data_IF_703991742856
#
_entry.id   IF_703991742856
#
_cell.length_a   1.000
_cell.length_b   1.000
_cell.length_c   1.000
_cell.angle_alpha   90.00
_cell.angle_beta   90.00
_cell.angle_gamma   90.00
#
_symmetry.space_group_name_H-M   'P 1'
#
loop_
_entity.id
_entity.type
_entity.pdbx_description
1 polymer ?
#
# COMPACT_ATOMS: atom_id res chain seq x y z
N UNK A 1 9.20 6.57 17.25
CA UNK A 1 8.78 5.46 16.88
C UNK A 1 10.05 4.33 16.78
N UNK A 2 9.00 3.27 17.36
CA UNK A 2 10.33 2.44 18.25
C UNK A 2 10.65 1.17 16.33
N UNK A 3 11.90 1.20 16.60
CA UNK A 3 12.66 0.03 15.27
C UNK A 3 13.19 0.30 14.11
N UNK A 4 12.93 1.92 14.56
CA UNK A 4 13.63 2.66 12.76
C UNK A 4 15.46 2.53 12.96
N UNK A 5 15.52 1.61 11.79
CA UNK A 5 17.19 2.04 11.87
C UNK A 5 17.55 3.45 10.71
N UNK A 6 18.39 4.52 10.88
CA UNK A 6 18.14 5.27 9.52
C UNK A 6 19.07 5.11 8.51
N UNK A 7 19.94 3.68 8.62
CA UNK A 7 21.04 3.02 7.32
C UNK A 7 20.20 2.12 7.01
N UNK A 8 18.99 1.51 7.44
CA UNK A 8 18.67 0.48 6.61
C UNK A 8 18.20 0.14 5.42
N UNK A 9 17.81 1.58 4.93
CA UNK A 9 17.34 1.57 3.94
C UNK A 9 18.02 2.61 2.86
N UNK A 10 19.11 3.27 3.24
CA UNK A 10 20.35 3.94 2.77
C UNK A 10 20.75 3.30 1.56
N UNK A 11 20.17 4.30 0.36
CA UNK A 11 20.36 4.59 -1.17
C UNK A 11 19.39 3.62 -1.93
N UNK A 12 18.71 3.49 -0.84
CA UNK A 12 17.32 2.85 -2.17
C UNK A 12 16.25 3.71 -2.16
N UNK A 13 15.85 3.79 -3.51
CA UNK A 13 14.65 4.56 -3.73
C UNK A 13 13.16 3.69 -3.73
N UNK A 14 12.35 3.98 -3.16
CA UNK A 14 10.75 3.95 -2.83
C UNK A 14 9.85 4.62 -3.73
N UNK A 15 8.96 4.13 -4.23
CA UNK A 15 7.66 3.98 -4.52
C UNK A 15 6.57 3.50 -3.87
N UNK A 16 5.61 4.61 -3.20
CA UNK A 16 4.58 3.96 -2.46
C UNK A 16 3.67 4.67 -2.97
N UNK A 17 2.54 3.66 -3.63
CA UNK A 17 1.97 4.31 -4.06
C UNK A 17 0.20 4.80 -3.46
N UNK A 18 0.01 5.75 -3.89
CA UNK A 18 -1.06 6.31 -2.85
C UNK A 18 -0.15 6.90 -1.84
N UNK A 19 0.74 7.30 -1.73
CA UNK A 19 1.53 7.78 -0.40
C UNK A 19 1.52 9.16 0.36
N UNK A 20 0.38 9.95 -0.61
CA UNK A 20 -0.20 11.86 0.00
C UNK A 20 -0.85 11.57 1.43
N UNK A 21 -1.57 10.34 1.72
CA UNK A 21 -2.44 9.90 3.08
C UNK A 21 -2.55 8.90 3.80
N UNK A 22 -3.14 8.40 4.54
CA UNK A 22 -3.94 7.59 5.47
C UNK A 22 -2.49 6.23 5.62
N UNK A 23 -2.64 5.24 4.97
CA UNK A 23 -1.41 4.22 5.30
C UNK A 23 -0.13 4.47 4.38
N UNK A 24 -0.39 4.74 3.08
CA UNK A 24 0.48 5.20 2.17
C UNK A 24 1.38 6.07 2.62
N UNK A 25 0.86 7.55 3.20
CA UNK A 25 2.09 8.51 3.94
C UNK A 25 2.84 7.64 5.42
N UNK A 26 2.14 6.68 5.98
CA UNK A 26 2.86 6.15 7.40
C UNK A 26 3.85 5.71 6.61
N UNK A 27 3.33 4.65 5.75
CA UNK A 27 4.60 3.89 5.06
C UNK A 27 5.84 4.70 4.60
N UNK A 28 5.27 5.67 3.63
CA UNK A 28 6.67 6.95 2.96
C UNK A 28 7.43 7.44 3.97
N UNK A 29 6.59 7.55 5.16
CA UNK A 29 7.24 8.65 6.72
C UNK A 29 8.18 7.59 7.00
N UNK A 30 7.63 6.26 7.45
CA UNK A 30 9.03 5.13 7.87
C UNK A 30 9.96 4.97 7.23
N UNK A 31 9.45 4.61 5.81
CA UNK A 31 10.73 4.37 4.85
C UNK A 31 11.88 5.77 4.75
N UNK A 32 11.47 6.47 4.70
CA UNK A 32 12.37 8.07 4.53
C UNK A 32 12.65 8.04 5.91
N UNK A 33 12.26 7.82 7.36
CA UNK A 33 13.70 7.42 8.18
C UNK A 33 14.36 6.18 8.32
N UNK A 34 14.10 5.53 7.63
CA UNK A 34 15.03 4.39 7.47
C UNK A 34 15.80 4.73 6.71
N UNK A 35 16.25 5.59 5.49
CA UNK A 35 17.12 6.23 5.24
C UNK A 35 16.49 5.91 3.68
N UNK A 36 15.81 6.00 2.95
CA UNK A 36 14.92 5.60 1.87
C UNK A 36 14.95 7.09 1.03
N UNK A 37 15.15 7.06 -0.38
CA UNK A 37 14.61 8.15 -1.53
C UNK A 37 13.36 7.79 -1.68
N UNK A 38 12.60 8.72 -1.51
CA UNK A 38 10.47 8.65 -1.42
C UNK A 38 10.43 9.08 -2.53
N UNK A 39 9.52 8.56 -3.58
CA UNK A 39 8.23 8.76 -4.35
C UNK A 39 7.20 9.17 -3.99
N UNK A 40 6.56 10.30 -3.50
CA UNK A 40 5.25 10.54 -3.00
C UNK A 40 4.44 10.47 -4.35
N UNK A 41 3.20 9.72 -4.19
CA UNK A 41 2.55 9.34 -5.12
C UNK A 41 1.00 9.63 -5.00
N UNK A 42 0.41 10.50 -5.39
CA UNK A 42 -1.10 10.86 -4.93
C UNK A 42 -1.65 11.19 -7.28
N UNK A 43 -3.31 10.45 -7.25
CA UNK A 43 -3.89 11.61 -8.83
C UNK A 43 -3.57 13.03 -8.59
N UNK A 44 -3.71 13.64 -7.51
CA UNK A 44 -3.53 15.07 -7.51
C UNK A 44 -3.13 15.55 -6.24
N UNK A 45 -2.78 17.11 -6.50
CA UNK A 45 -2.24 17.79 -5.17
C UNK A 45 -3.45 18.09 -4.05
N UNK A 46 -4.20 17.94 -4.18
CA UNK A 46 -5.35 18.42 -3.21
C UNK A 46 -6.00 16.97 -2.69
N UNK A 47 -5.43 15.30 -2.91
CA UNK A 47 -5.76 14.35 -2.75
C UNK A 47 -5.47 14.11 -0.91
N UNK A 48 -4.74 14.55 -0.26
CA UNK A 48 -4.67 14.67 1.05
C UNK A 48 -5.68 15.64 1.82
N UNK A 49 -5.97 16.32 0.78
CA UNK A 49 -6.95 17.54 1.98
C UNK A 49 -8.41 16.73 1.83
N UNK A 50 -8.93 16.18 0.60
CA UNK A 50 -9.99 15.44 0.75
C UNK A 50 -10.17 14.74 2.20
N UNK A 51 -9.57 14.39 3.37
CA UNK A 51 -9.94 13.49 4.38
C UNK A 51 -9.36 14.26 5.86
N UNK A 52 -8.81 16.05 5.65
CA UNK A 52 -8.13 17.04 6.49
C UNK A 52 -6.35 16.20 7.01
N UNK A 53 -5.53 15.59 6.11
CA UNK A 53 -4.76 15.01 6.48
C UNK A 53 -3.65 16.18 6.30
N UNK A 54 -3.58 16.69 5.47
CA UNK A 54 -2.70 17.81 5.00
C UNK A 54 -3.20 18.73 3.72
N UNK A 55 -2.57 19.96 4.09
CA UNK A 55 -3.56 20.81 2.67
C UNK A 55 -3.12 20.34 1.28
N UNK A 56 -2.22 19.57 0.92
CA UNK A 56 -1.66 19.34 -0.01
C UNK A 56 -0.51 17.69 -0.21
N UNK A 57 -0.62 17.34 -1.30
CA UNK A 57 0.59 16.06 -1.74
C UNK A 57 2.28 16.96 -1.64
N UNK A 58 2.38 18.20 -1.81
CA UNK A 58 3.17 19.31 -2.05
C UNK A 58 3.54 19.34 -0.50
N UNK A 59 2.75 19.55 0.55
CA UNK A 59 3.53 19.73 1.61
C UNK A 59 3.37 18.60 2.46
N UNK A 60 3.52 17.41 2.00
CA UNK A 60 3.29 15.83 2.51
C UNK A 60 4.91 15.28 2.07
N UNK A 61 4.77 15.82 0.72
CA UNK A 61 6.77 16.31 -0.20
C UNK A 61 7.21 16.93 1.35
N UNK A 62 6.84 18.37 1.32
CA UNK A 62 7.84 19.06 2.46
C UNK A 62 8.26 18.16 3.83
N UNK A 63 7.19 17.56 4.28
CA UNK A 63 7.38 16.98 5.41
C UNK A 63 7.81 16.01 5.33
N UNK A 64 8.11 15.20 4.61
CA UNK A 64 9.38 13.78 4.55
C UNK A 64 10.45 14.22 4.28
N UNK A 65 10.85 15.62 3.52
CA UNK A 65 11.40 16.40 3.05
C UNK A 65 12.79 16.73 4.47
N UNK A 66 12.03 17.47 5.45
CA UNK A 66 12.14 17.93 6.92
C UNK A 66 12.65 16.92 7.29
N UNK A 67 12.60 15.60 7.28
CA UNK A 67 12.76 14.34 7.84
C UNK A 67 14.20 13.50 7.48
N UNK A 68 14.92 14.93 6.93
CA UNK A 68 16.04 14.31 6.25
C UNK A 68 15.89 13.85 4.78
N UNK A 69 14.89 12.74 4.23
CA UNK A 69 14.54 12.53 3.18
C UNK A 69 15.18 13.18 1.65
N UNK A 70 15.60 12.20 0.67
CA UNK A 70 15.59 13.01 -0.66
C UNK A 70 13.95 12.15 -1.22
N UNK A 71 13.35 12.99 -1.39
CA UNK A 71 11.99 12.84 -2.19
C UNK A 71 11.51 13.65 -3.70
N UNK A 72 11.11 13.07 -4.04
CA UNK A 72 10.09 13.73 -5.47
C UNK A 72 8.95 13.49 -4.99
N UNK A 73 7.95 14.10 -6.04
CA UNK A 73 6.55 13.64 -6.12
C UNK A 73 5.88 13.39 -7.43
N UNK A 74 5.28 12.61 -7.67
CA UNK A 74 4.34 12.31 -9.03
C UNK A 74 2.29 11.85 -8.76
N UNK A 75 2.58 12.46 -9.97
CA UNK A 75 0.86 12.35 -10.07
C UNK A 75 0.54 11.60 -11.24
N UNK A 76 0.08 10.50 -10.76
CA UNK A 76 -0.90 9.67 -11.78
C UNK A 76 -1.88 8.74 -11.38
N UNK A 77 -2.89 8.96 -12.37
CA UNK A 77 -3.45 7.33 -12.15
C UNK A 77 -2.97 6.12 -12.33
N UNK A 78 -2.72 5.07 -11.47
CA UNK A 78 -2.53 3.92 -11.17
C UNK A 78 -3.14 3.33 -11.90
N UNK A 79 -4.86 3.52 -11.92
CA UNK A 79 -5.57 2.66 -12.68
C UNK A 79 -4.90 2.28 -14.71
N UNK A 80 -4.56 3.49 -15.06
CA UNK A 80 -3.92 3.80 -16.17
C UNK A 80 -2.26 3.43 -16.54
N UNK A 81 -2.70 2.45 -17.27
CA UNK A 81 -0.91 1.69 -17.07
C UNK A 81 0.36 2.85 -18.23
N UNK A 82 -0.49 3.76 -18.68
CA UNK A 82 0.32 5.04 -19.63
C UNK A 82 0.56 5.48 -19.09
N UNK A 83 -0.09 6.13 -17.91
CA UNK A 83 0.35 7.28 -16.89
C UNK A 83 1.34 6.35 -15.59
N UNK A 84 0.61 5.28 -15.11
CA UNK A 84 1.93 4.31 -14.77
C UNK A 84 3.45 3.83 -15.36
N UNK A 85 3.51 4.43 -16.68
CA UNK A 85 4.64 4.25 -17.14
C UNK A 85 5.43 5.75 -16.92
N UNK A 86 4.70 6.46 -17.05
CA UNK A 86 5.21 8.13 -17.03
C UNK A 86 5.46 8.47 -15.62
N UNK A 87 4.75 7.20 -14.62
CA UNK A 87 5.31 7.98 -13.66
C UNK A 87 6.97 7.75 -12.97
N UNK A 88 6.55 6.07 -13.97
CA UNK A 88 7.88 5.35 -13.26
C UNK A 88 9.36 5.80 -14.16
N UNK A 89 9.17 6.75 -15.30
CA UNK A 89 10.39 7.30 -15.70
C UNK A 89 10.33 8.57 -15.25
N UNK A 90 9.96 9.72 -14.39
CA UNK A 90 9.96 10.42 -13.52
C UNK A 90 10.38 10.30 -12.38
N UNK A 91 10.20 9.42 -11.64
CA UNK A 91 10.77 8.95 -10.32
C UNK A 91 12.25 8.55 -10.90
N UNK A 92 12.45 7.91 -11.98
CA UNK A 92 13.84 6.90 -12.00
C UNK A 92 14.94 8.45 -12.79
N UNK A 93 14.37 9.01 -13.34
CA UNK A 93 14.46 10.44 -13.74
C UNK A 93 15.18 11.51 -12.58
N UNK A 94 14.34 11.45 -11.47
CA UNK A 94 14.89 12.13 -10.32
C UNK A 94 15.23 11.08 -9.46
N UNK A 95 15.01 10.21 -9.22
CA UNK A 95 15.76 9.40 -8.18
C UNK A 95 16.69 8.09 -8.15
N UNK A 96 16.95 7.90 -9.20
CA UNK A 96 17.20 6.97 -10.22
C UNK A 96 16.87 5.72 -9.69
N UNK A 97 16.96 4.15 -10.21
CA UNK A 97 16.02 3.31 -10.26
C UNK A 97 15.49 2.89 -9.41
N UNK A 98 13.58 1.99 -9.15
CA UNK A 98 13.20 2.07 -8.11
C UNK A 98 13.87 0.81 -7.60
N UNK A 99 14.10 0.37 -6.47
CA UNK A 99 14.47 -0.59 -5.94
C UNK A 99 13.71 -1.04 -5.08
N UNK A 100 12.93 -0.43 -4.79
CA UNK A 100 11.61 -1.10 -3.92
C UNK A 100 9.83 -0.32 -4.20
N UNK A 101 9.32 -1.18 -4.46
CA UNK A 101 7.88 -1.21 -4.95
C UNK A 101 6.63 -1.34 -3.94
N UNK A 102 6.26 -0.21 -2.90
CA UNK A 102 5.04 -0.36 -1.82
C UNK A 102 3.83 -0.11 -2.72
N UNK A 103 3.11 -1.30 -3.46
CA UNK A 103 1.92 -1.54 -4.06
C UNK A 103 0.43 -1.04 -2.97
N UNK A 104 0.31 0.58 -2.68
CA UNK A 104 -0.98 0.30 -1.71
C UNK A 104 -2.00 1.45 -2.09
N UNK A 105 -2.42 2.15 -2.96
CA UNK A 105 -3.19 2.65 -3.85
C UNK A 105 -4.28 1.40 -3.92
N UNK A 106 -5.66 1.97 -3.71
CA UNK A 106 -6.77 0.74 -3.86
C UNK A 106 -7.41 1.34 -2.40
N UNK A 107 -8.49 0.71 -2.11
CA UNK A 107 -9.97 0.62 -1.69
C UNK A 107 -11.41 0.24 -2.17
N UNK A 108 -12.32 -0.08 -1.07
CA UNK A 108 -13.73 -0.14 -1.36
C UNK A 108 -14.18 0.83 -2.32
N UNK A 109 -14.19 1.56 -3.49
CA UNK A 109 -14.62 2.34 -3.93
C UNK A 109 -15.41 2.44 -5.24
N UNK A 110 -16.54 2.67 -5.28
CA UNK A 110 -17.64 3.27 -6.31
C UNK A 110 -16.66 4.05 -7.72
N UNK A 111 -17.90 3.14 -8.74
CA UNK A 111 -17.50 4.20 -9.86
C UNK A 111 -17.90 5.74 -9.23
N UNK A 112 -18.28 5.96 -8.75
CA UNK A 112 -18.80 7.56 -9.17
C UNK A 112 -17.77 8.23 -7.53
N UNK A 113 -17.38 7.25 -6.95
CA UNK A 113 -16.92 7.65 -5.94
C UNK A 113 -17.64 7.13 -4.75
N UNK A 114 -16.75 7.52 -3.25
CA UNK A 114 -17.53 6.68 -2.02
C UNK A 114 -17.19 5.42 -1.83
N UNK A 115 -18.34 4.95 -1.07
CA UNK A 115 -18.70 2.63 -0.86
C UNK A 115 -19.24 2.96 -1.99
N UNK A 116 -19.27 1.53 -2.76
CA UNK A 116 -20.45 0.91 -3.28
C UNK A 116 -21.63 0.64 -2.78
N UNK A 117 -22.60 1.02 -3.47
CA UNK A 117 -24.18 0.87 -2.81
C UNK A 117 -24.22 -0.52 -2.62
N UNK A 118 -25.33 -1.34 -1.86
CA UNK A 118 -25.87 -2.82 -1.97
C UNK A 118 -24.86 -3.60 -2.11
N UNK A 119 -23.40 -3.57 -1.39
CA UNK A 119 -22.28 -3.78 -1.94
C UNK A 119 -22.21 -5.05 -1.20
N UNK A 120 -22.61 -6.32 -1.43
CA UNK A 120 -22.77 -7.30 -1.50
C UNK A 120 -22.52 -8.38 -2.91
N UNK A 121 -23.03 -9.39 -2.96
CA UNK A 121 -22.30 -10.08 -3.78
C UNK A 121 -23.01 -10.50 -5.27
N UNK A 122 -24.27 -10.16 -4.72
CA UNK A 122 -25.30 -9.97 -5.60
C UNK A 122 -25.98 -8.80 -6.20
N UNK A 123 -25.94 -7.72 -5.10
CA UNK A 123 -26.25 -6.23 -5.06
C UNK A 123 -26.03 -5.37 -6.01
N UNK A 124 -24.35 -5.81 -5.79
CA UNK A 124 -23.27 -4.69 -6.34
C UNK A 124 -23.31 -4.16 -7.80
N UNK A 125 -23.43 -3.22 -8.42
CA UNK A 125 -23.72 -3.13 -10.13
C UNK A 125 -22.51 -3.46 -10.53
N UNK A 126 -22.49 -3.72 -11.78
CA UNK A 126 -21.27 -4.18 -13.37
C UNK A 126 -20.42 -2.67 -13.06
N UNK A 127 -20.50 -1.73 -12.94
CA UNK A 127 -19.78 -0.54 -12.89
C UNK A 127 -18.97 -0.63 -11.60
N UNK A 128 -19.29 -0.43 -10.63
CA UNK A 128 -19.11 -0.75 -9.22
C UNK A 128 -17.74 -2.27 -9.10
N UNK A 129 -18.38 -3.00 -9.63
CA UNK A 129 -17.48 -4.21 -9.57
C UNK A 129 -16.44 -3.94 -10.37
N UNK A 130 -16.39 -3.45 -11.68
CA UNK A 130 -15.01 -2.95 -12.35
C UNK A 130 -14.27 -2.10 -11.26
N UNK A 131 -14.95 -1.15 -11.44
CA UNK A 131 -14.03 -0.33 -10.50
C UNK A 131 -13.34 -0.35 -9.24
N UNK A 132 -13.96 -1.50 -8.40
CA UNK A 132 -13.23 -2.31 -7.79
C UNK A 132 -12.15 -2.93 -7.99
N UNK A 133 -12.09 -3.38 -9.07
CA UNK A 133 -11.13 -4.59 -9.42
C UNK A 133 -10.07 -3.81 -9.85
N UNK A 134 -10.54 -2.54 -10.92
CA UNK A 134 -9.57 -1.56 -11.85
C UNK A 134 -8.09 -0.79 -10.41
N UNK A 135 -9.42 -0.28 -9.19
CA UNK A 135 -8.66 0.31 -8.41
C UNK A 135 -7.64 -0.18 -7.51
N UNK A 136 -8.00 -1.73 -7.11
CA UNK A 136 -7.37 -2.73 -6.29
C UNK A 136 -6.34 -3.83 -7.12
N UNK A 137 -6.77 -4.74 -7.84
CA UNK A 137 -5.91 -5.69 -8.42
C UNK A 137 -4.78 -4.78 -9.64
N UNK A 138 -5.94 -4.40 -10.83
CA UNK A 138 -5.15 -3.61 -11.50
C UNK A 138 -4.31 -2.64 -11.53
N UNK A 139 -4.39 -2.03 -10.88
CA UNK A 139 -3.35 -0.86 -10.00
C UNK A 139 -2.11 -1.75 -10.14
N UNK A 140 -2.22 -2.98 -9.01
CA UNK A 140 -0.82 -3.34 -8.52
C UNK A 140 -0.36 -4.22 -9.87
N UNK A 141 -1.12 -4.66 -10.25
CA UNK A 141 -0.52 -5.32 -11.86
C UNK A 141 0.32 -4.25 -13.02
N UNK A 142 -0.63 -3.60 -12.96
CA UNK A 142 0.26 -2.06 -13.96
C UNK A 142 1.26 -1.52 -13.39
N UNK A 143 1.53 -1.29 -11.78
CA UNK A 143 2.30 -1.00 -11.41
C UNK A 143 3.65 -1.92 -11.35
N UNK A 144 3.52 -2.84 -11.27
CA UNK A 144 4.03 -4.47 -11.01
C UNK A 144 5.13 -4.12 -12.43
N UNK A 145 4.24 -4.45 -13.93
CA UNK A 145 4.53 -4.16 -14.89
C UNK A 145 5.77 -3.34 -15.61
N UNK A 146 4.99 -2.28 -15.01
CA UNK A 146 6.52 -1.67 -15.46
C UNK A 146 7.12 -1.43 -14.75
N UNK A 147 7.45 -1.17 -12.93
CA UNK A 147 9.01 -1.57 -12.21
C UNK A 147 9.30 -2.95 -12.52
N UNK A 148 8.72 -4.05 -12.72
CA UNK A 148 9.61 -5.33 -12.50
C UNK A 148 10.83 -5.41 -13.78
N UNK A 149 10.66 -5.15 -14.77
CA UNK A 149 11.37 -5.01 -15.93
C UNK A 149 12.81 -4.95 -15.98
N UNK A 150 13.13 -3.39 -15.40
CA UNK A 150 14.12 -2.72 -14.85
C UNK A 150 14.70 -3.37 -13.43
N UNK A 151 13.74 -4.01 -12.76
CA UNK A 151 14.38 -4.81 -11.05
C UNK A 151 15.23 -6.07 -11.82
N UNK A 152 14.20 -6.45 -12.87
CA UNK A 152 14.83 -7.77 -13.70
C UNK A 152 16.80 -7.47 -14.11
N UNK A 153 16.25 -6.35 -14.57
CA UNK A 153 17.78 -6.20 -15.74
C UNK A 153 18.95 -6.19 -14.78
N UNK A 154 18.69 -5.18 -13.72
CA UNK A 154 19.59 -5.40 -11.87
C UNK A 154 19.62 -6.19 -11.34
N UNK A 155 18.80 -7.52 -11.10
CA UNK A 155 19.15 -8.60 -10.68
C UNK A 155 18.86 -8.46 -9.37
N UNK A 156 17.80 -7.29 -8.82
CA UNK A 156 17.24 -7.19 -7.25
C UNK A 156 16.28 -6.32 -7.87
N UNK A 157 15.43 -6.37 -6.14
CA UNK A 157 14.38 -5.82 -6.14
C UNK A 157 13.40 -6.22 -4.98
N UNK A 158 12.65 -5.48 -4.31
CA UNK A 158 11.55 -5.29 -3.85
C UNK A 158 10.07 -5.24 -3.80
N UNK A 159 9.02 -6.11 -3.62
CA UNK A 159 7.51 -5.74 -4.20
C UNK A 159 6.90 -5.98 -3.26
N UNK A 160 6.35 -4.92 -2.39
CA UNK A 160 5.05 -5.36 -1.13
C UNK A 160 3.59 -4.55 -1.78
N UNK A 161 3.27 -5.59 -1.66
CA UNK A 161 1.29 -5.31 -2.09
C UNK A 161 0.47 -5.08 -0.73
N UNK A 162 0.14 -4.50 -0.69
CA UNK A 162 -1.14 -3.72 0.52
C UNK A 162 -1.86 -4.17 0.11
N UNK A 163 -2.85 -5.59 0.80
CA UNK A 163 -3.60 -7.11 0.81
C UNK A 163 -4.66 -5.75 1.84
N UNK A 164 -5.46 -6.94 2.26
CA UNK A 164 -6.29 -6.55 3.68
C UNK A 164 -6.86 -8.02 3.84
N UNK A 165 -7.25 -8.31 5.47
CA UNK A 165 -7.45 -9.71 5.79
C UNK A 165 -9.17 -9.28 5.34
N UNK A 166 -9.51 -9.23 4.70
CA UNK A 166 -10.71 -9.45 3.87
C UNK A 166 -10.53 -10.24 2.81
N UNK A 167 -9.44 -10.29 2.14
CA UNK A 167 -9.29 -11.29 0.85
C UNK A 167 -8.72 -12.74 1.29
N UNK A 168 -9.11 -12.90 2.85
CA UNK A 168 -8.68 -14.21 3.68
C UNK A 168 -10.39 -14.78 3.99
N UNK A 169 -11.52 -14.38 4.01
CA UNK A 169 -12.66 -15.21 4.79
C UNK A 169 -13.71 -14.22 3.91
N UNK A 170 -14.87 -15.30 3.87
CA UNK A 170 -16.05 -14.66 3.29
C UNK A 170 -17.03 -13.75 4.18
N UNK A 171 -17.05 -12.97 3.25
CA UNK A 171 -18.31 -11.77 4.43
C UNK A 171 -19.25 -10.94 3.06
N UNK A 172 -20.40 -10.71 3.93
CA UNK A 172 -21.52 -10.37 2.89
C UNK A 172 -21.02 -9.33 2.53
N UNK A 173 -20.98 -8.09 2.87
CA UNK A 173 -20.39 -6.67 2.83
C UNK A 173 -18.96 -6.85 2.27
N UNK A 174 -18.96 -5.41 1.15
CA UNK A 174 -17.38 -5.78 0.49
C UNK A 174 -16.67 -6.86 -0.21
N UNK A 175 -18.00 -7.73 -0.74
CA UNK A 175 -17.68 -9.15 -1.08
C UNK A 175 -16.78 -8.98 -2.43
N UNK A 176 -16.66 -7.91 -3.50
CA UNK A 176 -16.03 -7.66 -4.80
C UNK A 176 -14.47 -7.20 -4.48
N UNK A 177 -14.84 -6.60 -3.71
CA UNK A 177 -13.48 -5.86 -2.44
C UNK A 177 -12.43 -6.66 -1.76
N UNK A 178 -13.09 -7.79 -1.19
CA UNK A 178 -12.65 -8.84 -0.20
C UNK A 178 -12.08 -10.23 -1.45
N UNK A 179 -12.82 -10.11 -2.95
CA UNK A 179 -12.47 -10.75 -3.98
C UNK A 179 -10.91 -10.03 -4.34
N UNK A 180 -11.27 -8.75 -4.88
CA UNK A 180 -10.25 -8.52 -5.37
C UNK A 180 -8.28 -8.37 -4.74
N UNK A 181 -8.95 -8.25 -3.62
CA UNK A 181 -7.76 -8.41 -1.97
C UNK A 181 -6.93 -9.99 -2.37
N UNK A 182 -8.11 -11.28 -2.35
CA UNK A 182 -7.67 -12.41 -2.45
C UNK A 182 -7.08 -12.72 -4.06
N UNK A 183 -7.50 -11.89 -4.97
CA UNK A 183 -6.64 -12.08 -6.20
C UNK A 183 -5.62 -11.62 -6.20
N UNK A 184 -4.95 -10.36 -5.17
CA UNK A 184 -4.13 -9.52 -5.41
C UNK A 184 -3.07 -10.23 -4.29
N UNK A 185 -3.63 -11.26 -3.58
CA UNK A 185 -2.92 -12.24 -2.54
C UNK A 185 -1.92 -13.40 -3.41
N UNK A 186 -3.46 -13.94 -4.42
CA UNK A 186 -2.42 -14.55 -5.31
C UNK A 186 -1.81 -14.42 -6.40
N UNK A 187 -1.87 -13.05 -7.15
CA UNK A 187 -1.00 -12.51 -7.85
C UNK A 187 0.67 -12.50 -7.09
N UNK A 188 0.43 -12.30 -5.61
CA UNK A 188 1.38 -12.03 -5.51
C UNK A 188 2.20 -13.26 -4.94
N UNK A 189 1.76 -14.32 -4.96
CA UNK A 189 2.30 -15.63 -5.35
C UNK A 189 3.12 -16.14 -6.52
N UNK A 190 2.27 -16.33 -8.09
CA UNK A 190 2.45 -16.16 -8.86
C UNK A 190 3.71 -15.09 -9.44
N UNK A 191 3.53 -14.00 -9.43
CA UNK A 191 4.76 -12.80 -9.47
C UNK A 191 5.95 -13.35 -8.98
N UNK A 192 5.79 -13.36 -7.72
CA UNK A 192 6.97 -14.35 -6.67
C UNK A 192 7.73 -15.38 -7.24
N UNK A 193 6.82 -16.39 -7.65
CA UNK A 193 7.42 -17.76 -8.07
C UNK A 193 8.07 -17.17 -9.73
N UNK A 194 7.79 -15.61 -10.26
CA UNK A 194 8.22 -15.98 -11.68
C UNK A 194 9.49 -14.89 -11.35
N UNK A 195 10.06 -14.39 -10.48
CA UNK A 195 10.77 -13.55 -10.35
C UNK A 195 11.70 -13.66 -9.37
N UNK A 196 11.63 -15.18 -9.11
CA UNK A 196 12.82 -15.23 -7.72
C UNK A 196 13.94 -15.65 -8.08
N UNK A 197 14.52 -16.14 -9.60
CA UNK A 197 15.50 -16.32 -10.14
C UNK A 197 16.35 -14.96 -10.42
N UNK A 198 15.45 -13.73 -10.43
CA UNK A 198 16.29 -12.49 -10.45
C UNK A 198 16.16 -11.78 -8.87
N UNK A 199 16.51 -12.26 -8.11
CA UNK A 199 17.07 -12.12 -6.83
C UNK A 199 16.21 -10.80 -6.34
N UNK A 200 14.58 -11.33 -6.78
CA UNK A 200 13.40 -10.31 -6.64
C UNK A 200 12.47 -10.53 -5.29
N UNK A 201 12.06 -10.12 -4.65
CA UNK A 201 11.12 -10.63 -3.64
C UNK A 201 9.71 -9.83 -3.81
N UNK A 202 9.03 -10.48 -3.64
CA UNK A 202 7.64 -10.28 -3.61
C UNK A 202 6.65 -11.06 -2.16
N UNK A 203 6.11 -9.87 -1.63
CA UNK A 203 5.38 -9.96 -0.59
C UNK A 203 4.17 -9.44 -0.48
N UNK A 204 3.01 -9.51 0.55
CA UNK A 204 2.03 -8.94 0.86
C UNK A 204 2.02 -8.58 2.05
N UNK A 205 1.59 -7.43 2.48
CA UNK A 205 0.62 -6.72 3.74
C UNK A 205 -0.28 -6.71 4.12
N UNK A 206 -1.02 -7.89 4.39
CA UNK A 206 -2.49 -8.08 4.52
C UNK A 206 -3.18 -7.26 6.04
N UNK A 207 -3.34 -6.08 6.16
CA UNK A 207 -3.71 -5.51 7.43
C UNK A 207 -5.43 -5.33 7.69
N UNK A 208 -5.79 -5.42 8.82
CA UNK A 208 -6.56 -5.89 9.41
C UNK A 208 -7.62 -4.18 9.78
N UNK A 209 -8.48 -4.07 10.09
CA UNK A 209 -9.01 -2.29 10.87
C UNK A 209 -7.53 -1.46 11.30
N UNK A 210 -7.49 -0.57 10.62
CA UNK A 210 -6.40 0.43 10.45
C UNK A 210 -7.09 1.76 10.89
N UNK A 211 -7.07 2.88 12.02
CA UNK A 211 -7.61 4.42 12.43
C UNK A 211 -6.44 4.90 10.79
N UNK A 212 -7.05 4.63 9.17
CA UNK A 212 -7.06 5.76 8.77
C UNK A 212 -8.07 6.97 8.96
N UNK A 213 -7.84 8.22 8.47
CA UNK A 213 -8.24 9.09 8.11
C UNK A 213 -9.63 8.78 7.02
N UNK A 214 -9.37 8.07 6.27
CA UNK A 214 -10.76 7.53 4.85
C UNK A 214 -11.55 6.15 6.05
N UNK A 215 -10.88 5.45 6.94
CA UNK A 215 -11.45 4.69 7.38
C UNK A 215 -12.65 5.12 8.01
N UNK A 216 -11.69 6.13 9.07
CA UNK A 216 -12.56 6.94 10.23
C UNK A 216 -14.44 7.89 9.46
N UNK A 217 -13.72 8.21 8.47
CA UNK A 217 -14.48 9.02 7.53
C UNK A 217 -15.56 8.52 6.85
N UNK A 218 -15.64 6.82 6.05
CA UNK A 218 -16.54 6.11 5.92
C UNK A 218 -17.71 5.70 7.25
N UNK A 219 -17.41 5.88 8.05
CA UNK A 219 -18.23 5.20 9.36
C UNK A 219 -18.17 3.93 9.84
N UNK A 220 -16.88 2.98 9.43
CA UNK A 220 -17.04 1.72 9.93
C UNK A 220 -15.90 1.59 10.47
N UNK A 221 -15.32 2.45 11.33
CA UNK A 221 -15.13 2.33 13.06
C UNK A 221 -15.84 2.37 14.24
N UNK A 222 -15.61 0.91 14.22
CA UNK A 222 -16.52 0.92 15.47
C UNK A 222 -15.76 1.90 17.52
N UNK A 223 -17.11 2.75 18.00
CA UNK A 223 -16.64 3.11 18.72
C UNK A 223 -15.50 2.44 19.66
N UNK A 224 -15.99 1.36 20.29
CA UNK A 224 -15.46 0.49 21.31
C UNK A 224 -13.99 -0.27 21.16
N UNK A 225 -13.91 -0.42 19.83
CA UNK A 225 -12.53 -0.58 19.02
C UNK A 225 -11.39 0.52 18.88
N UNK A 226 -12.39 1.94 18.85
CA UNK A 226 -11.33 3.04 19.04
C UNK A 226 -10.65 3.34 20.43
N UNK A 227 -11.85 3.40 21.04
CA UNK A 227 -11.39 3.91 22.58
C UNK A 227 -10.51 2.64 23.22
N UNK A 228 -10.33 1.62 22.49
CA UNK A 228 -9.68 0.59 23.10
C UNK A 228 -7.95 1.18 22.40
N UNK A 229 -7.78 2.49 21.64
CA UNK A 229 -6.55 2.64 21.52
C UNK A 229 -5.76 3.24 22.17
N UNK A 230 -4.24 3.04 22.50
CA UNK A 230 -3.92 3.61 23.81
C UNK A 230 -3.76 2.73 24.69
N UNK A 231 -4.40 1.34 24.73
CA UNK A 231 -4.73 0.53 26.27
C UNK A 231 -3.39 -0.51 25.85
N UNK A 232 -2.80 -1.61 26.67
CA UNK A 232 -2.18 -2.68 26.30
C UNK A 232 -3.00 -3.87 25.91
N UNK A 233 -3.62 -3.78 24.76
CA UNK A 233 -4.41 -4.56 24.25
C UNK A 233 -4.47 -4.97 22.92
N UNK A 234 -4.82 -5.79 22.13
CA UNK A 234 -4.72 -6.25 20.68
C UNK A 234 -6.14 -6.47 20.22
N UNK A 235 -7.03 -6.36 21.23
CA UNK A 235 -8.54 -5.95 20.63
C UNK A 235 -8.66 -4.40 20.26
N UNK A 236 -8.15 -3.74 19.25
CA UNK A 236 -8.54 -2.45 18.60
C UNK A 236 -8.37 -2.07 17.52
N UNK A 237 -8.14 -1.81 16.46
CA UNK A 237 -7.97 -0.60 15.50
C UNK A 237 -5.89 -0.72 15.60
N UNK A 238 -5.39 -1.29 14.54
CA UNK A 238 -3.91 -0.92 14.04
C UNK A 238 -3.93 0.89 14.11
N UNK A 239 -2.94 1.32 14.73
CA UNK A 239 -2.22 3.03 14.34
C UNK A 239 -1.22 2.51 12.68
N UNK A 240 -1.62 3.16 11.82
CA UNK A 240 -1.10 2.98 10.70
C UNK A 240 0.66 2.93 10.76
N UNK A 241 1.06 3.50 11.79
CA UNK A 241 2.64 2.76 11.24
C UNK A 241 2.70 1.51 12.29
N UNK A 242 1.92 1.04 13.01
CA UNK A 242 2.00 -0.86 12.98
C UNK A 242 1.91 -1.11 11.72
N UNK A 243 1.20 -1.11 10.39
CA UNK A 243 0.97 -1.39 9.33
C UNK A 243 2.26 -1.40 8.47
N UNK A 244 2.81 0.17 8.64
CA UNK A 244 3.99 0.55 8.35
C UNK A 244 5.43 -0.57 8.88
N UNK A 245 5.26 -0.71 9.89
CA UNK A 245 6.68 -1.94 10.71
C UNK A 245 6.62 -2.90 9.26
N UNK A 246 5.28 -3.76 9.30
CA UNK A 246 6.03 -4.92 8.54
C UNK A 246 5.96 -4.51 7.09
N UNK A 247 5.41 -3.42 6.54
CA UNK A 247 6.45 -2.87 5.51
C UNK A 247 7.86 -2.57 5.54
N UNK A 248 8.11 -1.93 6.39
CA UNK A 248 9.85 -1.97 6.61
C UNK A 248 9.85 -3.55 6.50
N UNK A 249 9.86 -4.06 7.41
CA UNK A 249 10.33 -5.69 7.57
C UNK A 249 10.68 -6.37 5.98
N UNK A 250 9.74 -6.17 5.15
CA UNK A 250 9.48 -6.40 3.57
C UNK A 250 10.91 -5.84 3.24
N UNK A 251 10.65 -4.68 3.37
CA UNK A 251 11.47 -3.25 2.28
C UNK A 251 13.14 -3.80 3.02
N UNK A 252 13.54 -4.41 4.27
CA UNK A 252 14.90 -4.45 4.68
C UNK A 252 15.36 -5.55 4.13
N UNK A 253 16.33 -5.94 4.23
CA UNK A 253 17.44 -6.84 4.19
C UNK A 253 16.82 -8.33 5.18
N UNK A 254 16.33 -7.97 6.49
CA UNK A 254 16.16 -8.88 7.33
C UNK A 254 14.70 -10.00 6.62
N UNK A 255 14.52 -9.69 5.38
CA UNK A 255 13.55 -10.64 4.45
C UNK A 255 13.95 -10.70 3.40
N UNK A 256 15.33 -10.57 2.85
CA UNK A 256 15.52 -10.98 1.95
C UNK A 256 15.88 -12.31 1.22
N UNK A 257 15.36 -13.42 2.00
CA UNK A 257 15.43 -14.91 1.57
C UNK A 257 13.48 -14.87 1.84
N UNK A 258 12.72 -14.49 2.20
CA UNK A 258 11.16 -14.35 2.32
C UNK A 258 10.41 -13.74 0.94
N UNK A 259 9.71 -14.58 0.24
CA UNK A 259 9.22 -14.01 -1.10
C UNK A 259 7.85 -15.09 -0.70
N UNK A 260 6.75 -14.72 -1.50
CA UNK A 260 5.18 -15.05 -1.91
C UNK A 260 4.69 -15.09 -0.98
N UNK A 261 4.97 -14.34 0.45
CA UNK A 261 4.14 -14.44 1.79
C UNK A 261 3.12 -13.17 1.70
N UNK A 262 2.29 -13.27 2.90
CA UNK A 262 0.83 -12.91 3.21
C UNK A 262 1.67 -12.73 4.93
N UNK A 263 2.10 -11.50 5.15
CA UNK A 263 1.62 -10.91 6.68
C UNK A 263 0.39 -10.44 7.21
N UNK A 264 -0.09 -10.88 8.05
CA UNK A 264 -1.30 -10.22 8.60
C UNK A 264 -1.01 -9.39 9.91
N UNK A 265 -1.36 -8.32 9.66
CA UNK A 265 -1.39 -7.31 11.07
C UNK A 265 -2.42 -6.64 10.94
N UNK A 266 -3.44 -7.84 11.91
CA UNK A 266 -4.29 -7.76 12.48
C UNK A 266 -4.71 -7.72 14.13
N UNK A 267 -3.68 -7.65 14.78
CA UNK A 267 -4.12 -8.01 16.38
C UNK A 267 -4.22 -9.27 16.52
N UNK A 268 -4.45 -10.61 15.53
CA UNK A 268 -5.04 -11.88 15.77
C UNK A 268 -6.33 -12.03 15.23
N UNK A 269 -6.79 -11.06 14.89
CA UNK A 269 -8.48 -11.03 14.64
C UNK A 269 -8.41 -12.02 13.40
N UNK A 270 -7.72 -12.41 13.07
CA UNK A 270 -7.82 -13.81 12.18
C UNK A 270 -6.82 -14.64 12.29
N UNK A 271 -6.99 -15.92 13.16
CA UNK A 271 -5.93 -17.64 13.77
C UNK A 271 -6.22 -18.05 12.26
N UNK A 272 -6.67 -18.29 11.04
CA UNK A 272 -6.99 -19.30 10.33
C UNK A 272 -5.33 -19.11 9.23
N UNK A 273 -5.25 -20.47 8.38
CA UNK A 273 -4.26 -19.99 7.52
C UNK A 273 -4.45 -18.94 6.47
N UNK A 274 -3.58 -18.48 5.77
CA UNK A 274 -3.81 -17.58 5.02
C UNK A 274 -3.46 -17.91 3.42
#
# INVERSE_FOLDING_TARGET
MKGVDPGMLSGKVVWVTGSARGLGRAMAERLARCGASIAVHSRSDRTPAEFGEAPSTTHVLEDIKKMGAIATMVFADVSDPIQVRAAVERIEAALGPIDILVNNAGGDIAAAGGRPKNNDALGISVEDIRAVFERNLMTTIHCCRAVVPGMIARGRGKIINIGSVAGFRGRVEGAIYATSKAGQAHYTRCLAAQVREHNITVNMVAPGGSLSSRFIATGQAKPELREAMGRPTLIRYADPDEIACAVQFFASPLADFVSGQVLRVDGGAQLSPA
#
